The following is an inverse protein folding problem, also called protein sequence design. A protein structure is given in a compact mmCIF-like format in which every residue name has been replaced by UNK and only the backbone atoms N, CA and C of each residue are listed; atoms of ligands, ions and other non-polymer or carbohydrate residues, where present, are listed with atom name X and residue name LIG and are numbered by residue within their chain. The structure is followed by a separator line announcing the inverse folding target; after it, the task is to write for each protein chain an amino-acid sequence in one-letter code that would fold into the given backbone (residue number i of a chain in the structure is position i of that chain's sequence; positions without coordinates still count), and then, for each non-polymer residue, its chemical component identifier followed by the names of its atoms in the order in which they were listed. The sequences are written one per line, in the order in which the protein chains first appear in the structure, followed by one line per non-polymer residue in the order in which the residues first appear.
data_IF_308931516339
#
_entry.id   IF_308931516339
#
_cell.length_a   1.000
_cell.length_b   1.000
_cell.length_c   1.000
_cell.angle_alpha   90.00
_cell.angle_beta   90.00
_cell.angle_gamma   90.00
#
_symmetry.space_group_name_H-M   'P 1'
#
loop_
_entity.id
_entity.type
_entity.pdbx_description
1 polymer ?
#
# COMPACT_ATOMS: atom_id res chain seq x y z
N UNK A 1 -19.63 17.46 -19.79
CA UNK A 1 -18.16 17.53 -19.17
C UNK A 1 -17.69 16.72 -20.14
N UNK A 2 -16.64 17.46 -21.01
CA UNK A 2 -15.05 16.71 -21.04
C UNK A 2 -14.28 15.99 -20.43
N UNK A 3 -14.16 14.54 -20.98
CA UNK A 3 -13.04 14.12 -20.09
C UNK A 3 -11.71 14.46 -20.20
N UNK A 4 -10.90 14.56 -18.57
CA UNK A 4 -10.31 14.51 -18.31
C UNK A 4 -8.77 13.78 -19.29
N UNK A 5 -7.82 14.82 -19.61
CA UNK A 5 -6.79 14.62 -20.89
C UNK A 5 -6.31 13.11 -20.21
N UNK A 6 -5.98 12.82 -19.04
CA UNK A 6 -5.61 11.84 -18.47
C UNK A 6 -6.42 10.60 -18.78
N UNK A 7 -7.77 10.70 -18.53
CA UNK A 7 -8.28 9.60 -19.06
C UNK A 7 -8.51 9.66 -20.16
N UNK A 8 -8.65 10.03 -21.00
CA UNK A 8 -8.51 9.58 -22.30
C UNK A 8 -7.10 8.45 -22.84
N UNK A 9 -5.67 8.64 -22.14
CA UNK A 9 -5.13 7.82 -22.05
C UNK A 9 -5.16 6.68 -21.50
N UNK A 10 -5.43 7.18 -20.38
CA UNK A 10 -5.66 5.57 -19.47
C UNK A 10 -7.01 4.95 -20.21
N UNK A 11 -7.68 5.27 -21.02
CA UNK A 11 -8.71 4.40 -21.99
C UNK A 11 -8.04 4.23 -22.92
N UNK A 12 -7.08 4.56 -23.88
CA UNK A 12 -6.30 4.14 -24.89
C UNK A 12 -5.24 2.83 -24.27
N UNK A 13 -4.74 3.10 -23.36
CA UNK A 13 -3.99 2.18 -22.63
C UNK A 13 -4.94 0.55 -22.22
N UNK A 14 -5.81 1.20 -22.18
CA UNK A 14 -6.44 -0.08 -21.64
C UNK A 14 -6.62 -1.21 -22.93
N UNK A 15 -6.50 -0.59 -24.67
CA UNK A 15 -6.51 -1.71 -25.79
C UNK A 15 -5.35 -2.44 -25.55
N UNK A 16 -4.31 -1.94 -24.94
CA UNK A 16 -2.55 -2.66 -24.77
C UNK A 16 -3.03 -3.52 -24.06
N UNK A 17 -3.80 -3.76 -23.62
CA UNK A 17 -3.97 -4.98 -22.24
C UNK A 17 -4.19 -6.21 -22.92
N UNK A 18 -3.56 -7.23 -22.22
CA UNK A 18 -3.62 -8.32 -23.18
C UNK A 18 -4.83 -9.35 -22.75
N UNK A 19 -5.52 -10.08 -23.56
CA UNK A 19 -6.75 -10.93 -23.36
C UNK A 19 -6.56 -11.71 -22.52
N UNK A 20 -5.32 -12.38 -22.18
CA UNK A 20 -5.32 -13.01 -20.72
C UNK A 20 -3.98 -12.54 -19.82
N UNK A 21 -4.82 -11.87 -18.41
CA UNK A 21 -4.15 -11.89 -17.77
C UNK A 21 -2.74 -12.77 -17.15
N UNK A 22 -1.59 -12.52 -17.79
CA UNK A 22 -0.51 -13.70 -16.95
C UNK A 22 0.12 -12.80 -15.93
N UNK A 23 1.05 -13.18 -14.63
CA UNK A 23 1.63 -12.46 -13.60
C UNK A 23 2.87 -12.67 -14.22
N UNK A 24 4.13 -11.75 -14.66
CA UNK A 24 4.89 -11.37 -15.37
C UNK A 24 5.55 -10.56 -15.21
N UNK A 25 7.09 -10.12 -14.69
CA UNK A 25 7.66 -8.69 -14.80
C UNK A 25 8.42 -8.10 -16.04
N UNK A 26 8.35 -9.49 -16.96
CA UNK A 26 9.51 -9.00 -18.42
C UNK A 26 8.39 -7.94 -19.33
N UNK A 27 7.72 -7.96 -19.67
CA UNK A 27 6.49 -6.58 -19.67
C UNK A 27 7.28 -5.03 -18.98
N UNK A 28 7.06 -5.14 -17.58
CA UNK A 28 7.49 -3.83 -16.69
C UNK A 28 8.96 -3.55 -16.73
N UNK A 29 10.01 -4.86 -16.83
CA UNK A 29 11.24 -4.38 -16.82
C UNK A 29 11.67 -3.99 -18.31
N UNK A 30 11.22 -4.42 -19.45
CA UNK A 30 11.00 -4.13 -20.74
C UNK A 30 11.08 -2.48 -21.17
N UNK A 31 9.86 -2.45 -20.51
CA UNK A 31 9.12 -0.70 -20.43
C UNK A 31 10.42 0.20 -19.16
N UNK A 32 10.80 -0.36 -18.05
CA UNK A 32 11.65 0.36 -17.50
C UNK A 32 13.17 0.57 -18.33
N UNK A 33 13.28 -0.38 -19.01
CA UNK A 33 14.28 0.05 -19.88
C UNK A 33 14.05 0.82 -20.97
N UNK A 34 13.27 0.86 -21.42
CA UNK A 34 12.93 1.94 -22.08
C UNK A 34 12.59 3.33 -21.96
N UNK A 35 12.27 3.60 -20.93
CA UNK A 35 11.84 4.43 -20.05
C UNK A 35 13.67 5.62 -18.95
N UNK A 36 14.51 4.43 -19.24
CA UNK A 36 16.29 4.57 -18.62
C UNK A 36 16.02 4.23 -17.41
N UNK A 37 15.26 3.27 -16.52
CA UNK A 37 15.24 3.01 -15.33
C UNK A 37 15.04 3.39 -14.36
N UNK A 38 13.98 4.21 -13.77
CA UNK A 38 13.74 5.26 -13.46
C UNK A 38 13.51 4.65 -12.00
N UNK A 39 13.41 3.24 -11.93
CA UNK A 39 13.15 2.31 -10.89
C UNK A 39 14.37 2.21 -9.72
N UNK A 40 15.60 2.51 -10.38
CA UNK A 40 17.07 2.88 -9.94
C UNK A 40 16.96 4.75 -8.92
N UNK A 41 16.27 5.38 -9.26
CA UNK A 41 16.32 6.88 -9.02
C UNK A 41 15.81 7.16 -7.95
N UNK A 42 14.50 5.91 -7.26
CA UNK A 42 13.73 6.05 -6.06
C UNK A 42 14.27 6.68 -4.72
N UNK A 43 13.65 7.21 -3.93
CA UNK A 43 14.17 7.36 -3.03
C UNK A 43 14.08 6.10 -2.23
N UNK A 44 14.19 6.04 -0.56
CA UNK A 44 14.56 4.65 0.01
C UNK A 44 12.90 4.60 -0.03
N UNK A 45 12.58 3.02 -0.68
CA UNK A 45 11.09 2.50 -0.43
C UNK A 45 10.61 1.40 0.61
N UNK A 46 9.44 2.00 0.99
CA UNK A 46 8.82 1.29 1.93
C UNK A 46 7.89 0.33 0.81
N UNK A 47 8.10 -1.26 0.91
CA UNK A 47 7.59 -2.09 0.19
C UNK A 47 6.07 -2.44 0.95
N UNK A 48 5.22 -2.42 0.34
CA UNK A 48 3.86 -2.70 1.34
C UNK A 48 3.30 -4.25 0.72
N UNK A 49 2.88 -5.21 0.94
CA UNK A 49 2.02 -6.35 0.65
C UNK A 49 0.97 -6.32 1.56
N UNK A 50 -0.07 -8.09 1.81
CA UNK A 50 -0.95 -7.83 2.15
C UNK A 50 -2.32 -8.27 1.65
N UNK A 51 -3.34 -8.85 2.29
CA UNK A 51 -5.05 -8.53 1.62
C UNK A 51 -5.37 -7.65 2.50
N UNK A 52 -5.80 -7.28 3.49
CA UNK A 52 -6.40 -6.13 3.84
C UNK A 52 -5.14 -5.40 4.96
N UNK A 53 -5.45 -4.24 5.14
CA UNK A 53 -4.83 -3.17 5.90
C UNK A 53 -3.95 -2.08 4.92
N UNK A 54 -3.19 -2.92 4.08
CA UNK A 54 -2.21 -2.40 3.28
C UNK A 54 -2.44 -0.68 3.20
N UNK A 55 -3.66 -0.12 2.58
CA UNK A 55 -3.58 1.25 2.78
C UNK A 55 -3.78 2.17 3.51
N UNK A 56 -4.51 1.42 4.75
CA UNK A 56 -4.47 2.37 6.14
C UNK A 56 -2.95 1.84 6.48
N UNK A 57 -2.49 1.23 6.49
CA UNK A 57 -1.05 0.87 7.12
C UNK A 57 -0.36 2.02 6.47
N UNK A 58 -0.50 2.36 5.31
CA UNK A 58 0.80 2.94 4.25
C UNK A 58 -0.15 4.61 4.96
N UNK A 59 -1.15 4.68 5.01
CA UNK A 59 -1.24 6.03 5.71
C UNK A 59 -1.21 6.59 6.76
N UNK A 60 -1.02 5.47 7.49
CA UNK A 60 -0.61 5.87 8.64
C UNK A 60 1.75 6.34 8.77
N UNK A 61 1.81 5.36 8.10
CA UNK A 61 3.20 5.14 7.70
C UNK A 61 3.21 6.56 7.15
N UNK A 62 2.75 7.11 6.07
CA UNK A 62 2.76 8.40 5.67
C UNK A 62 2.69 9.83 6.65
N UNK A 63 1.58 9.13 7.43
CA UNK A 63 1.31 10.50 8.40
C UNK A 63 2.41 10.63 9.53
N UNK A 64 2.96 9.72 9.79
CA UNK A 64 4.43 9.33 10.60
C UNK A 64 5.60 10.39 10.19
N UNK A 65 5.75 9.59 9.24
CA UNK A 65 7.43 10.10 7.90
C UNK A 65 7.15 11.92 8.06
N UNK A 66 5.66 12.19 7.48
CA UNK A 66 5.39 13.69 6.89
C UNK A 66 5.02 14.43 8.68
N UNK A 67 4.89 13.97 9.94
CA UNK A 67 5.34 14.36 11.34
C UNK A 67 6.52 15.06 11.58
N UNK A 68 7.36 13.64 10.78
CA UNK A 68 8.83 14.12 11.23
C UNK A 68 9.32 15.08 10.02
N UNK A 69 8.54 15.90 9.37
CA UNK A 69 8.60 17.02 8.22
C UNK A 69 9.44 15.74 7.03
N UNK A 70 9.56 15.07 7.32
CA UNK A 70 9.83 14.54 6.13
C UNK A 70 8.62 14.46 4.33
N UNK A 71 9.11 14.44 3.00
CA UNK A 71 8.46 14.47 1.81
C UNK A 71 8.30 13.43 1.28
N UNK A 72 7.29 12.93 1.17
CA UNK A 72 6.62 11.34 1.31
C UNK A 72 5.97 11.42 0.08
N UNK A 73 6.62 10.62 -1.17
CA UNK A 73 5.62 9.74 -2.06
C UNK A 73 5.22 8.78 -1.55
N UNK A 74 3.59 8.44 -1.72
CA UNK A 74 2.75 7.27 -2.05
C UNK A 74 1.75 7.02 -3.28
N UNK A 75 2.19 5.86 -3.31
CA UNK A 75 1.37 4.79 -4.71
C UNK A 75 0.67 3.86 -3.84
N UNK A 76 -0.61 4.28 -4.36
CA UNK A 76 -1.44 3.20 -4.02
C UNK A 76 -2.35 2.77 -4.67
N UNK A 77 -3.20 1.54 -4.89
CA UNK A 77 -4.63 0.99 -5.72
C UNK A 77 -5.34 0.36 -5.18
N UNK A 78 -6.89 0.27 -5.28
CA UNK A 78 -7.00 0.66 -6.62
C UNK A 78 -7.64 2.19 -6.07
N UNK A 79 -8.22 3.30 -6.62
CA UNK A 79 -8.51 4.15 -6.49
C UNK A 79 -9.99 4.25 -6.22
N UNK A 80 -10.72 5.34 -5.45
CA UNK A 80 -12.19 5.36 -5.25
C UNK A 80 -12.87 6.37 -6.56
N UNK A 81 -12.19 7.78 -7.15
CA UNK A 81 -13.20 8.46 -8.17
C UNK A 81 -12.21 8.54 -9.08
N UNK A 82 -11.14 9.09 -8.53
CA UNK A 82 -10.45 9.33 -9.74
C UNK A 82 -8.56 9.09 -10.13
N UNK A 83 -7.93 8.39 -10.70
CA UNK A 83 -6.88 7.88 -10.95
C UNK A 83 -5.99 8.56 -10.19
N UNK A 84 -5.65 9.70 -10.28
CA UNK A 84 -4.82 10.70 -9.40
C UNK A 84 -4.79 10.17 -7.58
N UNK A 85 -5.70 9.78 -7.43
CA UNK A 85 -5.35 9.19 -6.14
C UNK A 85 -4.56 8.18 -5.68
N UNK A 86 -4.19 7.38 -7.23
CA UNK A 86 -3.07 6.69 -7.41
C UNK A 86 -1.69 7.14 -7.05
N UNK A 87 -1.58 8.29 -7.03
CA UNK A 87 -0.14 8.87 -7.31
C UNK A 87 -0.26 9.73 -6.30
N UNK A 88 1.06 10.28 -5.17
CA UNK A 88 1.20 10.95 -4.43
C UNK A 88 2.67 12.01 -4.79
N UNK A 89 2.97 12.69 -4.55
CA UNK A 89 4.10 13.28 -5.01
C UNK A 89 4.50 14.01 -3.87
N UNK A 90 5.63 13.56 -3.23
CA UNK A 90 6.14 15.00 -2.04
C UNK A 90 4.86 15.62 -1.28
N UNK A 91 4.23 14.50 -0.67
CA UNK A 91 2.60 14.47 -0.19
C UNK A 91 1.44 15.42 -0.90
N UNK A 92 1.58 15.51 -2.09
CA UNK A 92 0.44 16.00 -2.55
C UNK A 92 -0.06 14.75 -3.76
N UNK A 93 -1.18 15.42 -3.84
CA UNK A 93 -1.36 14.09 -5.10
C UNK A 93 -1.11 15.24 -6.56
N UNK A 94 -1.04 13.96 -7.74
CA UNK A 94 -0.51 14.42 -8.82
C UNK A 94 -1.46 15.25 -8.97
N UNK A 95 -1.20 16.51 -9.85
CA UNK A 95 -1.81 17.10 -11.02
C UNK A 95 -1.93 16.32 -12.17
N UNK A 96 -3.13 16.86 -12.79
CA UNK A 96 -3.71 16.47 -14.01
C UNK A 96 -2.52 16.45 -14.92
N UNK A 97 -2.02 17.75 -15.50
CA UNK A 97 -0.99 18.42 -16.83
C UNK A 97 0.03 17.03 -16.36
N UNK A 98 0.67 17.22 -15.40
CA UNK A 98 1.73 15.88 -15.06
C UNK A 98 1.50 14.33 -15.08
N UNK A 99 0.05 14.47 -14.72
CA UNK A 99 -0.25 12.90 -14.71
C UNK A 99 -0.50 12.56 -16.28
N UNK A 100 -0.73 13.57 -16.99
CA UNK A 100 -1.49 13.26 -18.46
C UNK A 100 0.09 13.09 -19.37
N UNK A 101 1.26 13.75 -18.87
CA UNK A 101 2.70 13.93 -19.44
C UNK A 101 3.34 12.81 -19.48
N UNK A 102 3.25 12.15 -18.07
CA UNK A 102 3.62 10.75 -17.64
C UNK A 102 3.18 9.93 -18.13
N UNK A 103 1.89 9.35 -18.43
CA UNK A 103 0.94 8.76 -18.97
C UNK A 103 1.20 8.87 -20.92
N UNK A 104 1.83 9.71 -21.50
CA UNK A 104 1.72 10.01 -22.83
C UNK A 104 3.36 9.65 -22.89
N UNK A 105 4.16 9.72 -21.95
CA UNK A 105 5.64 9.10 -21.84
C UNK A 105 5.90 7.54 -21.62
N UNK A 106 5.25 6.78 -20.96
CA UNK A 106 4.90 5.55 -21.20
C UNK A 106 4.26 5.13 -22.12
N UNK A 107 3.07 5.69 -22.32
CA UNK A 107 2.67 4.90 -23.66
C UNK A 107 3.16 5.24 -24.89
N UNK A 108 4.17 6.22 -24.89
CA UNK A 108 5.12 6.45 -26.24
C UNK A 108 6.28 5.41 -26.48
N UNK A 109 7.23 5.56 -24.92
CA UNK A 109 7.87 4.32 -24.48
C UNK A 109 8.06 2.77 -24.85
N UNK A 110 6.52 2.27 -24.79
CA UNK A 110 5.96 1.04 -24.48
C UNK A 110 5.70 1.09 -25.81
N UNK A 111 5.29 1.86 -27.14
CA UNK A 111 4.65 1.71 -28.46
C UNK A 111 3.47 0.54 -28.47
N UNK A 112 3.33 -0.25 -29.51
CA UNK A 112 2.66 -1.14 -29.76
C UNK A 112 2.52 -2.38 -28.78
N UNK A 113 3.43 -2.65 -28.34
CA UNK A 113 3.81 -3.87 -27.44
C UNK A 113 2.42 -3.99 -26.21
N UNK A 114 2.21 -5.14 -26.23
CA UNK A 114 1.36 -5.67 -25.01
C UNK A 114 1.82 -5.63 -23.56
N UNK A 115 0.72 -5.28 -22.82
CA UNK A 115 0.99 -4.33 -21.35
C UNK A 115 0.11 -4.42 -20.52
N UNK A 116 0.32 -4.67 -19.44
CA UNK A 116 -1.31 -4.76 -18.77
C UNK A 116 -1.48 -2.97 -18.42
N UNK A 117 -2.69 -2.67 -17.91
CA UNK A 117 -3.23 -1.27 -17.30
C UNK A 117 -2.21 -0.66 -15.66
N UNK A 118 -2.11 -2.04 -15.24
CA UNK A 118 -1.57 -1.71 -14.01
C UNK A 118 0.20 -1.69 -14.26
N UNK A 119 0.85 -2.25 -15.05
CA UNK A 119 1.75 -2.51 -15.66
C UNK A 119 3.01 -0.93 -16.45
N UNK A 120 1.60 -0.20 -16.79
CA UNK A 120 2.07 0.71 -17.61
C UNK A 120 1.58 1.51 -16.67
N UNK A 121 1.03 2.12 -15.98
CA UNK A 121 0.62 2.92 -15.15
C UNK A 121 1.56 3.11 -13.71
N UNK A 122 2.35 1.87 -13.28
CA UNK A 122 3.25 1.96 -12.06
C UNK A 122 4.43 2.40 -13.02
N UNK A 123 4.97 1.96 -14.35
CA UNK A 123 5.84 2.44 -15.17
C UNK A 123 6.49 4.19 -15.13
N UNK A 124 4.74 4.73 -15.41
CA UNK A 124 4.79 6.33 -15.72
C UNK A 124 4.50 6.68 -13.75
N UNK A 125 3.99 6.19 -13.10
CA UNK A 125 4.60 6.52 -11.80
C UNK A 125 6.03 6.43 -10.86
N UNK A 126 6.66 6.04 -12.14
CA UNK A 126 7.91 5.73 -11.13
C UNK A 126 8.77 6.97 -12.16
N UNK A 127 8.37 7.30 -13.22
CA UNK A 127 9.16 8.51 -13.76
C UNK A 127 8.76 9.94 -12.72
N UNK A 128 7.45 9.67 -11.97
CA UNK A 128 7.26 10.75 -11.61
C UNK A 128 7.88 10.62 -10.08
N UNK A 129 7.66 9.88 -9.34
CA UNK A 129 8.87 9.24 -8.20
C UNK A 129 10.21 10.12 -8.69
N UNK A 130 11.01 9.48 -9.41
CA UNK A 130 12.13 9.99 -9.46
C UNK A 130 12.71 11.44 -10.25
N UNK A 131 11.56 11.76 -11.00
CA UNK A 131 11.92 13.17 -11.20
C UNK A 131 11.74 14.46 -9.79
N UNK A 132 11.17 13.94 -9.00
CA UNK A 132 10.04 14.64 -7.83
C UNK A 132 11.07 14.38 -6.75
N UNK A 133 12.31 15.02 -5.59
CA UNK A 133 12.83 15.28 -4.97
C UNK A 133 11.65 14.53 -3.45
N UNK A 134 12.18 13.57 -2.89
CA UNK A 134 11.17 13.06 -2.09
C UNK A 134 12.37 12.40 -0.87
N UNK A 135 11.95 12.00 0.15
CA UNK A 135 12.75 11.54 1.31
C UNK A 135 12.46 9.65 1.58
N UNK A 136 10.95 9.66 1.23
CA UNK A 136 10.67 8.22 0.99
C UNK A 136 9.52 8.10 0.20
N UNK A 137 9.39 6.67 -0.51
CA UNK A 137 8.41 6.39 -1.36
C UNK A 137 7.48 5.01 -0.40
N UNK A 138 6.33 5.23 -0.05
CA UNK A 138 5.76 4.63 0.56
C UNK A 138 4.89 3.82 -1.01
N UNK A 139 5.38 2.64 -1.32
CA UNK A 139 4.73 1.20 -2.46
C UNK A 139 3.96 0.33 -2.01
N UNK A 140 2.61 0.61 -2.33
CA UNK A 140 1.68 -0.46 -2.22
C UNK A 140 1.44 -1.35 -3.23
N UNK A 141 1.68 -2.76 -3.09
CA UNK A 141 1.60 -3.74 -4.27
C UNK A 141 -0.08 -3.93 -4.17
N UNK A 142 -0.01 -3.80 -6.15
CA UNK A 142 -1.33 -4.25 -6.38
C UNK A 142 -1.72 -5.55 -6.29
N UNK A 143 -0.92 -6.81 -6.72
CA UNK A 143 -1.83 -8.04 -6.64
C UNK A 143 -0.75 -9.12 -6.34
N UNK A 144 -1.26 -9.95 -5.61
CA UNK A 144 0.22 -10.54 -4.89
C UNK A 144 1.25 -10.77 -4.52
N UNK A 145 2.50 -10.16 -5.10
CA UNK A 145 3.74 -9.48 -4.79
C UNK A 145 4.74 -9.64 -5.18
N UNK A 146 4.92 -11.00 -5.58
CA UNK A 146 6.40 -11.62 -6.15
C UNK A 146 5.82 -11.29 -8.00
N UNK A 147 5.10 -11.03 -8.76
CA UNK A 147 5.04 -10.80 -9.97
C UNK A 147 4.46 -9.46 -10.21
N UNK A 148 4.08 -8.74 -8.91
CA UNK A 148 3.72 -7.58 -9.37
C UNK A 148 4.40 -6.15 -9.51
N UNK A 149 3.66 -5.61 -10.76
CA UNK A 149 4.56 -4.88 -11.54
C UNK A 149 5.48 -3.91 -10.23
N UNK A 150 5.25 -3.75 -9.29
CA UNK A 150 5.83 -2.64 -8.14
C UNK A 150 7.14 -3.29 -7.19
N UNK A 151 7.53 -4.97 -7.96
CA UNK A 151 8.07 -5.35 -7.21
C UNK A 151 10.01 -5.81 -8.14
N UNK A 152 9.82 -4.85 -8.85
CA UNK A 152 11.62 -4.24 -9.35
C UNK A 152 12.04 -3.46 -8.35
N UNK A 153 11.89 -3.24 -7.51
CA UNK A 153 12.84 -2.58 -6.49
C UNK A 153 13.69 -3.66 -5.75
N UNK A 154 15.05 -3.86 -5.72
CA UNK A 154 16.17 -5.10 -4.96
C UNK A 154 16.16 -4.91 -4.12
N UNK A 155 16.45 -3.35 -3.94
CA UNK A 155 16.50 -3.32 -2.21
C UNK A 155 15.81 -2.00 -1.57
N UNK A 156 14.34 -2.42 -0.90
CA UNK A 156 13.61 -1.51 -0.15
C UNK A 156 14.42 -1.40 0.85
N UNK A 157 14.14 -0.21 1.37
CA UNK A 157 14.64 0.19 3.03
C UNK A 157 13.50 -0.33 4.26
N UNK A 158 12.72 -0.99 3.56
CA UNK A 158 11.75 -1.83 4.79
C UNK A 158 10.53 -2.37 3.54
N UNK A 159 10.55 -3.97 4.05
CA UNK A 159 9.00 -4.72 3.68
C UNK A 159 7.82 -4.47 4.81
N UNK A 160 6.96 -4.48 3.87
CA UNK A 160 5.74 -4.72 5.31
C UNK A 160 4.44 -5.40 4.46
N UNK A 161 4.44 -6.58 5.45
CA UNK A 161 3.11 -7.45 4.97
C UNK A 161 2.07 -7.79 6.43
N UNK A 162 0.76 -6.81 5.76
CA UNK A 162 -0.26 -6.40 6.45
C UNK A 162 -0.83 -8.16 6.43
N UNK A 163 -1.77 -8.37 7.22
CA UNK A 163 -2.89 -9.61 7.48
C UNK A 163 -3.03 -9.99 5.95
N UNK A 164 -2.51 -11.57 5.60
CA UNK A 164 -3.69 -12.25 4.89
C UNK A 164 -4.57 -13.13 5.41
N UNK A 165 -5.56 -12.91 4.18
CA UNK A 165 -7.16 -13.58 3.91
C UNK A 165 -6.29 -14.13 2.40
N UNK A 166 -7.93 -14.95 2.41
CA UNK A 166 -8.61 -15.53 0.94
C UNK A 166 -8.55 -14.36 0.04
N UNK A 167 -8.02 -14.11 -0.76
CA UNK A 167 -9.00 -13.04 -1.94
C UNK A 167 -8.46 -12.90 -3.01
N UNK A 168 -8.56 -12.97 -4.15
CA UNK A 168 -8.14 -13.01 -5.51
C UNK A 168 -7.61 -14.84 -6.03
N UNK A 169 -8.59 -15.44 -5.41
CA UNK A 169 -8.07 -17.11 -5.98
C UNK A 169 -7.82 -17.25 -6.88
N UNK A 170 -8.28 -17.00 -7.91
CA UNK A 170 -8.01 -17.16 -9.48
C UNK A 170 -6.51 -16.84 -9.91
N UNK A 171 -6.01 -15.64 -8.97
CA UNK A 171 -4.82 -15.19 -9.47
C UNK A 171 -3.80 -16.00 -8.84
N UNK A 172 -3.85 -16.53 -7.39
CA UNK A 172 -2.82 -16.34 -6.27
C UNK A 172 -2.92 -17.22 -5.93
N UNK A 173 -3.65 -18.43 -6.56
CA UNK A 173 -4.15 -19.98 -5.85
C UNK A 173 -5.32 -19.88 -4.98
N UNK A 174 -5.52 -21.10 -4.49
CA UNK A 174 -7.20 -21.29 -3.72
C UNK A 174 -6.49 -22.09 -2.62
N UNK A 175 -5.58 -21.53 -1.71
CA UNK A 175 -5.08 -21.75 -0.82
C UNK A 175 -4.61 -20.75 -0.02
N UNK A 176 -4.38 -20.23 0.97
CA UNK A 176 -3.84 -19.13 2.04
C UNK A 176 -2.60 -19.34 1.98
N UNK A 177 -1.99 -20.21 1.93
CA UNK A 177 -0.03 -20.50 2.13
C UNK A 177 0.23 -20.15 0.29
N UNK A 178 -0.88 -20.55 -0.67
CA UNK A 178 -0.71 -20.11 -2.49
C UNK A 178 -0.59 -18.56 -2.00
N UNK A 179 -1.57 -17.60 -1.54
CA UNK A 179 -1.94 -16.58 -1.03
C UNK A 179 -0.39 -15.65 -0.49
N UNK A 180 -0.30 -16.59 0.30
CA UNK A 180 0.89 -16.32 1.26
C UNK A 180 2.36 -15.95 0.87
N UNK A 181 2.47 -17.14 0.04
CA UNK A 181 3.37 -17.55 -0.98
C UNK A 181 4.02 -15.94 -1.93
N UNK A 182 2.62 -15.40 -2.43
CA UNK A 182 2.94 -14.33 -3.38
C UNK A 182 2.84 -13.20 -2.89
N UNK A 183 2.62 -12.77 -1.65
CA UNK A 183 2.80 -11.87 -0.78
C UNK A 183 4.01 -11.62 -0.46
N UNK A 184 4.80 -12.79 0.32
CA UNK A 184 6.04 -12.90 0.98
C UNK A 184 7.36 -12.97 -0.23
N UNK A 185 6.76 -13.11 -1.35
CA UNK A 185 7.63 -12.52 -2.58
C UNK A 185 8.42 -11.37 -2.74
N UNK A 186 7.82 -10.12 -1.98
CA UNK A 186 8.47 -8.57 -1.84
C UNK A 186 9.68 -8.89 -0.98
N UNK A 187 9.99 -10.19 -0.22
CA UNK A 187 10.87 -10.25 0.80
C UNK A 187 12.27 -10.26 -0.04
N UNK A 188 12.99 -9.36 0.46
CA UNK A 188 14.51 -9.51 -0.13
C UNK A 188 15.98 -9.33 0.66
N UNK A 189 17.01 -9.96 0.34
CA UNK A 189 18.25 -10.24 0.99
C UNK A 189 18.42 -9.11 2.09
N UNK A 190 18.33 -9.51 3.11
CA UNK A 190 19.19 -8.55 4.73
C UNK A 190 18.34 -7.27 4.53
N UNK A 191 17.16 -7.01 4.07
CA UNK A 191 15.60 -6.26 4.03
C UNK A 191 15.04 -6.23 5.39
N UNK A 192 15.12 -5.46 6.38
CA UNK A 192 14.07 -5.66 7.15
C UNK A 192 12.42 -5.90 6.86
N UNK A 193 11.34 -6.75 7.38
CA UNK A 193 10.33 -6.75 7.09
C UNK A 193 9.49 -6.73 8.56
N UNK A 194 8.38 -5.55 8.57
CA UNK A 194 7.41 -5.83 9.54
C UNK A 194 6.57 -6.87 9.00
N UNK A 195 5.67 -7.92 9.79
CA UNK A 195 5.02 -8.72 9.91
C UNK A 195 3.92 -8.24 10.53
N UNK A 196 2.27 -8.37 9.94
CA UNK A 196 1.34 -8.29 10.83
C UNK A 196 0.56 -8.91 11.03
N UNK A 197 -0.41 -8.90 12.33
CA UNK A 197 -0.80 -10.58 12.50
C UNK A 197 -1.46 -11.57 11.61
N UNK A 198 -1.26 -12.76 11.51
CA UNK A 198 -1.15 -13.87 10.43
C UNK A 198 -1.46 -15.34 11.12
N UNK A 199 -2.33 -15.60 10.13
CA UNK A 199 -2.70 -17.28 10.67
C UNK A 199 -1.60 -18.30 10.46
N UNK A 200 -1.70 -19.26 11.38
CA UNK A 200 -0.55 -19.83 11.40
C UNK A 200 0.19 -20.41 9.82
N UNK A 201 -1.03 -20.80 9.32
CA UNK A 201 -0.59 -21.57 7.96
C UNK A 201 -0.07 -20.25 6.90
N UNK A 202 -0.33 -19.09 7.34
CA UNK A 202 0.20 -17.57 6.28
C UNK A 202 1.78 -17.50 7.21
N UNK A 203 1.70 -17.73 8.19
CA UNK A 203 2.89 -17.07 9.06
C UNK A 203 4.26 -18.46 8.39
N UNK A 204 3.86 -19.34 8.63
CA UNK A 204 4.89 -20.20 8.49
C UNK A 204 5.76 -20.18 6.68
N UNK A 205 4.75 -19.98 5.87
CA UNK A 205 5.41 -19.82 4.23
C UNK A 205 5.66 -18.39 4.45
N UNK A 206 5.27 -17.08 4.95
CA UNK A 206 6.10 -16.31 5.26
C UNK A 206 7.59 -16.42 5.84
N UNK A 207 7.51 -17.06 6.94
CA UNK A 207 9.29 -17.44 7.34
C UNK A 207 10.12 -18.41 6.72
N UNK A 208 9.63 -19.13 6.09
CA UNK A 208 10.43 -20.24 5.18
C UNK A 208 10.70 -19.47 3.75
N UNK A 209 10.26 -18.44 3.41
CA UNK A 209 10.56 -17.44 2.37
C UNK A 209 11.44 -16.80 2.99
N UNK A 210 11.34 -16.15 4.14
CA UNK A 210 12.46 -14.96 4.46
C UNK A 210 13.33 -16.13 5.12
N UNK A 211 13.23 -17.23 5.64
CA UNK A 211 14.35 -17.86 5.50
C UNK A 211 15.68 -18.00 4.22
N UNK A 212 14.66 -18.49 3.19
CA UNK A 212 15.35 -18.90 2.49
C UNK A 212 16.33 -17.59 1.29
N UNK A 213 15.44 -16.50 1.37
CA UNK A 213 15.96 -15.33 1.27
C UNK A 213 17.03 -14.57 1.64
N UNK A 214 17.34 -14.65 3.21
CA UNK A 214 17.87 -13.86 3.96
C UNK A 214 16.75 -12.87 4.98
N UNK A 215 15.91 -12.82 4.81
CA UNK A 215 15.63 -11.13 5.30
C UNK A 215 14.89 -11.37 6.84
N UNK A 216 15.47 -10.50 7.54
CA UNK A 216 15.01 -10.71 8.95
C UNK A 216 13.11 -10.57 9.14
N UNK A 217 12.59 -11.24 9.93
CA UNK A 217 11.15 -10.56 10.22
C UNK A 217 11.41 -9.44 12.05
N UNK A 218 10.36 -8.89 11.74
CA UNK A 218 9.73 -8.05 13.01
C UNK A 218 8.80 -8.25 12.83
N UNK A 219 8.21 -9.39 13.43
CA UNK A 219 6.42 -10.13 13.64
C UNK A 219 5.66 -9.79 15.21
N UNK A 220 4.34 -9.37 14.62
CA UNK A 220 3.17 -8.95 15.99
C UNK A 220 3.24 -10.44 16.44
N UNK A 221 2.97 -9.71 17.50
CA UNK A 221 2.84 -10.81 19.38
C UNK A 221 3.77 -11.72 19.22
N UNK A 222 5.50 -11.14 18.40
CA UNK A 222 6.77 -11.75 19.10
C UNK A 222 7.79 -11.12 19.06
N UNK A 223 7.68 -9.93 18.33
CA UNK A 223 8.70 -8.73 18.38
C UNK A 223 8.51 -7.69 18.62
N UNK A 224 6.68 -7.19 18.14
CA UNK A 224 6.36 -6.20 18.57
C UNK A 224 4.37 -6.29 19.28
N UNK A 225 3.98 -5.68 19.88
CA UNK A 225 2.58 -5.83 20.15
C UNK A 225 2.08 -4.49 20.09
N UNK A 226 0.81 -4.93 19.99
CA UNK A 226 -0.15 -3.56 19.82
C UNK A 226 -1.62 -3.56 20.36
N UNK A 227 -1.94 -3.18 21.32
CA UNK A 227 -3.06 -3.11 21.98
C UNK A 227 -4.46 -1.72 22.33
N UNK A 228 -5.55 -2.18 22.77
CA UNK A 228 -6.21 -1.05 23.16
C UNK A 228 -6.42 -1.25 24.37
N UNK A 229 -5.87 -0.47 25.14
CA UNK A 229 -6.43 -0.11 26.78
C UNK A 229 -7.09 1.14 26.96
N UNK A 230 -8.20 0.64 26.87
CA UNK A 230 -9.86 1.71 27.14
C UNK A 230 -9.88 2.89 25.90
N UNK A 231 -9.47 4.24 26.29
CA UNK A 231 -8.86 4.81 24.96
C UNK A 231 -7.80 5.79 24.30
N UNK A 232 -6.76 4.37 24.94
CA UNK A 232 -5.17 4.29 24.54
C UNK A 232 -4.92 3.47 23.52
N UNK A 233 -4.36 3.40 22.43
CA UNK A 233 -2.81 2.22 21.67
C UNK A 233 -2.28 2.15 22.67
N UNK A 234 -1.95 1.24 23.19
CA UNK A 234 -0.42 0.52 23.52
C UNK A 234 0.36 0.09 22.66
N UNK A 235 1.23 0.55 22.32
CA UNK A 235 2.62 -0.27 21.28
C UNK A 235 3.57 -0.32 22.33
N UNK A 236 4.23 -1.56 22.28
CA UNK A 236 5.30 -2.63 22.84
C UNK A 236 6.18 -3.15 21.67
N UNK A 237 7.55 -2.75 22.18
CA UNK A 237 8.69 -3.69 21.27
C UNK A 237 10.43 -3.67 22.57
N UNK A 238 11.20 -4.11 21.81
CA UNK A 238 12.93 -4.28 22.31
C UNK A 238 13.18 -2.46 22.76
N UNK A 239 12.34 -1.77 22.26
CA UNK A 239 12.79 -0.70 22.32
C UNK A 239 12.13 0.27 23.57
N UNK A 240 11.11 -0.06 23.87
CA UNK A 240 10.09 0.00 24.86
C UNK A 240 8.92 0.44 24.39
N UNK A 241 7.57 0.82 25.64
CA UNK A 241 6.34 1.13 25.12
C UNK A 241 6.19 2.51 25.04
N UNK A 242 5.21 2.36 24.21
CA UNK A 242 4.82 3.66 23.38
C UNK A 242 3.31 3.52 24.05
N UNK A 243 2.27 4.98 24.81
CA UNK A 243 1.13 4.94 24.87
C UNK A 243 0.44 6.46 24.33
N UNK A 244 -0.06 5.93 23.39
CA UNK A 244 -0.69 7.00 21.90
C UNK A 244 -2.15 6.77 22.62
N UNK A 245 -2.74 8.02 21.19
CA UNK A 245 -4.35 8.03 21.33
C UNK A 245 -4.39 6.99 20.35
N UNK A 246 -5.79 6.58 20.35
CA UNK A 246 -6.63 5.89 19.51
C UNK A 246 -6.02 6.26 17.59
N UNK A 247 -5.88 5.58 17.01
CA UNK A 247 -5.88 5.54 15.81
C UNK A 247 -7.24 6.40 14.95
N UNK A 248 -7.05 7.51 14.40
CA UNK A 248 -8.28 8.28 13.62
C UNK A 248 -9.40 7.50 12.68
N UNK A 249 -8.48 6.45 12.27
CA UNK A 249 -9.12 5.69 11.09
C UNK A 249 -9.75 4.82 12.22
N UNK A 250 -11.37 4.69 12.06
CA UNK A 250 -12.09 3.75 12.82
C UNK A 250 -11.95 2.28 12.63
N UNK A 251 -12.16 1.54 13.55
CA UNK A 251 -12.17 0.04 13.63
C UNK A 251 -11.12 -1.01 14.16
N UNK A 252 -11.52 -1.74 15.28
CA UNK A 252 -10.44 -2.52 15.57
C UNK A 252 -9.57 -2.96 15.22
N UNK A 253 -9.75 -3.42 14.24
CA UNK A 253 -8.31 -3.63 13.08
C UNK A 253 -7.60 -2.66 12.41
N UNK A 254 -7.90 -1.45 13.19
CA UNK A 254 -6.72 -0.26 12.89
C UNK A 254 -5.79 0.00 13.88
N UNK A 255 -5.89 -1.32 15.32
CA UNK A 255 -4.93 -1.37 16.65
C UNK A 255 -4.32 -2.04 15.66
N UNK A 256 -3.97 -3.24 14.86
CA UNK A 256 -3.21 -3.77 14.37
C UNK A 256 -2.33 -3.06 13.35
N UNK A 257 -3.06 -2.49 12.41
CA UNK A 257 -2.53 -1.76 10.81
C UNK A 257 -1.59 -0.35 11.97
N UNK A 258 -2.07 0.12 13.17
CA UNK A 258 -1.32 1.08 13.59
C UNK A 258 -0.13 0.54 13.96
N UNK A 259 0.05 -0.84 14.96
CA UNK A 259 0.95 -1.16 15.15
C UNK A 259 2.08 -1.97 14.21
N UNK A 260 1.93 -2.21 13.16
CA UNK A 260 2.65 -2.39 11.64
C UNK A 260 3.00 -1.31 11.15
N UNK A 261 2.56 -0.48 10.63
CA UNK A 261 2.76 0.81 11.12
C UNK A 261 4.13 1.87 11.78
N UNK A 262 3.42 1.87 13.36
CA UNK A 262 4.94 2.09 14.30
C UNK A 262 5.87 1.39 14.30
N UNK A 263 5.81 0.07 14.60
CA UNK A 263 6.65 -1.25 13.94
C UNK A 263 8.14 -0.63 12.80
N UNK A 264 6.79 0.04 11.55
CA UNK A 264 7.99 0.20 10.50
C UNK A 264 8.57 1.70 10.86
N UNK A 265 8.00 2.50 11.34
CA UNK A 265 8.56 3.80 11.63
C UNK A 265 9.70 3.93 12.49
N UNK A 266 9.37 2.86 13.74
CA UNK A 266 11.01 2.92 14.92
C UNK A 266 11.77 1.86 14.10
N UNK A 267 11.38 0.57 12.97
CA UNK A 267 12.49 0.02 12.63
C UNK A 267 13.07 1.27 11.36
N UNK A 268 12.94 2.40 10.77
CA UNK A 268 13.51 3.58 10.32
C UNK A 268 14.48 4.37 10.89
N UNK A 269 13.82 4.11 12.54
CA UNK A 269 14.24 4.93 13.40
C UNK A 269 13.48 6.65 13.77
N UNK A 270 12.48 6.76 13.39
CA UNK A 270 11.62 7.32 13.92
C UNK A 270 11.51 7.44 15.25
N UNK A 271 10.72 8.69 16.44
CA UNK A 271 10.62 9.22 17.52
C UNK A 271 9.47 8.51 17.55
N UNK A 272 9.28 9.52 19.16
CA UNK A 272 7.80 8.60 19.57
C UNK A 272 6.54 9.98 18.74
N UNK A 273 7.13 11.04 18.47
CA UNK A 273 5.98 11.85 17.83
C UNK A 273 5.54 11.84 16.85
N UNK A 274 6.57 11.00 15.76
CA UNK A 274 6.32 10.71 14.79
C UNK A 274 5.14 9.21 14.69
N UNK A 275 5.08 8.71 15.61
CA UNK A 275 4.39 7.47 15.79
C UNK A 275 3.16 8.22 16.67
N UNK A 276 3.11 8.81 17.05
CA UNK A 276 1.85 9.99 17.74
C UNK A 276 1.12 10.61 16.24
N UNK A 277 1.79 10.95 15.37
CA UNK A 277 1.52 11.44 14.38
C UNK A 277 1.01 10.63 13.33
N UNK A 278 1.45 9.26 13.18
CA UNK A 278 0.89 7.68 12.05
C UNK A 278 -0.26 7.71 12.91
N UNK A 279 -1.02 7.77 13.99
CA UNK A 279 -2.04 7.25 14.29
C UNK A 279 -3.17 8.49 14.46
N UNK A 280 -2.50 9.96 15.19
CA UNK A 280 -3.72 10.82 15.01
C UNK A 280 -4.17 11.91 13.54
N UNK A 281 -3.09 11.46 12.92
CA UNK A 281 -3.31 12.55 11.49
C UNK A 281 -3.54 11.76 10.10
N UNK A 282 -3.80 9.96 10.10
CA UNK A 282 -3.63 9.50 8.91
C UNK A 282 -4.84 10.30 8.13
N UNK A 283 -5.58 10.28 6.93
CA UNK A 283 -6.69 10.47 5.97
C UNK A 283 -6.49 9.59 5.09
N UNK A 284 -7.95 8.42 5.18
CA UNK A 284 -8.07 7.45 3.95
C UNK A 284 -9.27 6.81 3.77
N UNK A 285 -9.72 7.52 2.67
CA UNK A 285 -10.94 7.49 2.67
C UNK A 285 -11.79 5.88 2.25
N UNK A 286 -13.20 5.81 2.47
CA UNK A 286 -13.96 4.85 2.28
C UNK A 286 -13.38 3.61 3.25
N UNK A 287 -12.78 4.04 4.76
CA UNK A 287 -12.33 2.68 5.52
C UNK A 287 -13.57 3.38 7.03
N UNK A 288 -14.50 2.69 7.11
CA UNK A 288 -15.12 2.89 8.03
C UNK A 288 -15.64 4.57 8.10
N UNK A 289 -15.87 4.99 7.28
CA UNK A 289 -16.06 6.25 7.00
C UNK A 289 -17.64 7.30 7.07
N UNK A 290 -17.52 7.50 8.28
CA UNK A 290 -19.33 8.23 8.69
C UNK A 290 -19.48 9.70 7.69
N UNK A 291 -20.70 9.38 6.67
CA UNK A 291 -21.33 10.02 5.99
C UNK A 291 -21.70 11.22 6.43
N UNK A 292 -21.24 12.60 6.41
CA UNK A 292 -22.09 13.26 7.50
C UNK A 292 -22.47 14.33 6.52
N UNK A 293 -21.93 14.55 5.05
CA UNK A 293 -22.46 15.51 4.51
C UNK A 293 -22.19 15.01 2.81
N UNK A 294 -23.26 15.75 1.57
CA UNK A 294 -23.26 15.50 0.40
C UNK A 294 -24.63 14.98 0.28
N UNK A 295 -24.91 14.47 -0.89
CA UNK A 295 -26.24 14.12 -1.47
C UNK A 295 -27.16 13.07 -0.85
N UNK A 296 -26.12 12.05 -0.67
CA UNK A 296 -26.37 10.72 -0.02
C UNK A 296 -26.64 11.13 1.70
N UNK A 297 -25.88 11.64 2.36
CA UNK A 297 -26.67 12.46 3.42
C UNK A 297 -27.78 13.21 3.77
N UNK A 298 -28.12 13.80 2.61
CA UNK A 298 -29.29 14.74 2.93
C UNK A 298 -30.78 13.84 2.21
N UNK A 299 -30.10 12.72 1.57
CA UNK A 299 -31.56 11.91 0.95
C UNK A 299 -31.84 10.98 2.46
N UNK A 300 -30.83 10.46 3.18
CA UNK A 300 -31.44 9.72 4.66
C UNK A 300 -31.36 10.23 6.02
N UNK A 301 -32.18 11.64 6.22
CA UNK A 301 -31.67 12.32 7.63
C UNK A 301 -32.40 11.26 8.26
N UNK A 302 -31.40 11.33 9.42
CA UNK A 302 -31.58 10.58 10.81
C UNK A 302 -31.23 9.09 10.93
N UNK A 303 -30.36 8.97 9.55
CA UNK A 303 -29.93 7.31 9.33
C UNK A 303 -28.31 7.78 9.39
N UNK A 304 -27.66 6.59 10.07
CA UNK A 304 -25.75 7.00 10.21
C UNK A 304 -25.58 6.40 8.62
N UNK A 305 -24.46 6.95 7.96
CA UNK A 305 -24.57 5.94 6.81
C UNK A 305 -22.71 6.18 7.16
N UNK A 306 -22.06 4.71 6.66
CA UNK A 306 -20.67 4.63 6.82
C UNK A 306 -20.00 3.97 5.48
N UNK A 307 -19.35 4.25 4.55
CA UNK A 307 -18.39 4.03 3.72
C UNK A 307 -17.25 3.18 3.65
N UNK A 308 -17.25 2.33 3.65
CA UNK A 308 -15.80 1.12 3.61
C UNK A 308 -16.12 0.26 2.25
N UNK A 309 -14.56 0.13 1.92
CA UNK A 309 -14.07 -0.38 0.57
C UNK A 309 -13.77 -2.03 0.95
N UNK A 310 -14.10 -2.63 2.06
CA UNK A 310 -14.29 -3.88 2.24
C UNK A 310 -14.84 -4.91 1.75
N UNK A 311 -14.12 -5.74 0.58
CA UNK A 311 -14.86 -6.16 -0.49
C UNK A 311 -14.37 -7.99 -0.38
N UNK A 312 -13.94 -8.47 0.82
CA UNK A 312 -13.83 -9.70 0.96
C UNK A 312 -14.22 -10.51 2.34
N UNK A 313 -14.12 -12.22 2.39
CA UNK A 313 -14.53 -12.10 3.97
C UNK A 313 -13.94 -12.11 5.01
N UNK A 314 -12.37 -11.65 5.19
CA UNK A 314 -11.84 -10.94 5.75
C UNK A 314 -12.10 -9.59 6.41
N UNK A 315 -11.88 -8.86 5.49
CA UNK A 315 -13.14 -7.06 5.29
C UNK A 315 -14.16 -7.29 6.21
N UNK A 316 -14.91 -8.17 5.78
CA UNK A 316 -16.38 -8.43 6.44
C UNK A 316 -16.46 -8.78 7.71
N UNK A 317 -15.43 -9.34 8.09
CA UNK A 317 -15.38 -9.47 9.86
C UNK A 317 -14.75 -8.30 10.57
N UNK A 318 -13.92 -7.73 9.97
CA UNK A 318 -13.21 -6.57 10.01
C UNK A 318 -14.60 -5.26 10.33
N UNK A 319 -15.45 -5.37 9.91
CA UNK A 319 -16.33 -3.99 9.66
C UNK A 319 -17.65 -4.80 10.39
N UNK A 320 -18.00 -6.13 10.85
CA UNK A 320 -18.60 -6.43 11.82
C UNK A 320 -18.31 -6.27 13.07
N UNK A 321 -16.95 -6.62 13.39
CA UNK A 321 -16.36 -6.18 14.66
C UNK A 321 -16.53 -4.56 15.02
N UNK A 322 -16.75 -3.76 14.22
CA UNK A 322 -16.58 -2.34 14.44
C UNK A 322 -18.10 -1.65 14.75
N UNK A 323 -18.89 -2.16 14.17
CA UNK A 323 -20.23 -1.72 13.71
C UNK A 323 -20.99 -2.08 15.46
#
# INVERSE_FOLDING_TARGET
VSADPSDVILARMMSLHPKIIDLTLDRVWRLLAALGHPERALPPVIHIAGTNGKGSTQAMMRAGLEAAGQRVHAYTSPHLVRFHERIRLAGRLIEEDALAALLDEAEAANGPDPITYFEITTCAAFLGFARTPADALLLEVGLGGRLDATNVIDRPALCVITPVSMDHEAYLGPTLGAIAGEKAGILKRGVRAVIGPQEPAAMAVIEARAEAVGAPLFVANRDWQSRRERDRLIYEDDRGLLDLPLPALPGVHQIDNAGAAIAGLRLMGLDAAACEGAVTRPEWPARMQRLTRGPLAQSAPGIELWLDGGHNPGAGVAIAATL
#
